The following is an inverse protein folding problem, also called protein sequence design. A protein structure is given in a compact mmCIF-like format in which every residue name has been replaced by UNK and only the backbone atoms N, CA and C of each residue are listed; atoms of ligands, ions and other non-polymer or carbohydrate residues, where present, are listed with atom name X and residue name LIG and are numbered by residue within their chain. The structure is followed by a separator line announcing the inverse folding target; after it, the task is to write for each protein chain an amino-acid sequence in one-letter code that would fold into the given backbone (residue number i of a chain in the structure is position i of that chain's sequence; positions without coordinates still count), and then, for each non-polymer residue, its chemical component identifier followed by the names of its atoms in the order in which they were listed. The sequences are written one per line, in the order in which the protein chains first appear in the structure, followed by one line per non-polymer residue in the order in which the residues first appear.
data_IF_503791477071
#
_entry.id   IF_503791477071
#
_cell.length_a   1.000
_cell.length_b   1.000
_cell.length_c   1.000
_cell.angle_alpha   90.00
_cell.angle_beta   90.00
_cell.angle_gamma   90.00
#
_symmetry.space_group_name_H-M   'P 1'
#
loop_
_entity.id
_entity.type
_entity.pdbx_description
1 polymer ?
#
# COMPACT_ATOMS: atom_id res chain seq x y z
N UNK A 1 11.32 -12.12 0.98
CA UNK A 1 11.31 -10.75 1.15
C UNK A 1 11.60 -10.12 2.23
N UNK A 2 12.55 -9.23 2.86
CA UNK A 2 12.64 -8.63 4.19
C UNK A 2 12.10 -7.23 4.61
N UNK A 3 11.52 -6.57 5.31
CA UNK A 3 11.18 -5.44 5.51
C UNK A 3 12.24 -4.89 7.03
N UNK A 4 12.65 -4.31 7.55
CA UNK A 4 12.90 -3.95 9.06
C UNK A 4 12.50 -2.41 8.52
N UNK A 5 11.79 -1.87 9.96
CA UNK A 5 11.71 -0.84 10.28
C UNK A 5 12.09 -0.70 11.44
N UNK A 6 13.00 0.51 12.02
CA UNK A 6 12.94 1.03 13.23
C UNK A 6 13.07 2.41 13.51
N UNK A 7 12.03 3.32 13.61
CA UNK A 7 11.87 4.83 13.24
C UNK A 7 11.13 5.35 14.40
N UNK A 8 11.58 6.55 14.59
CA UNK A 8 10.90 7.22 15.40
C UNK A 8 10.40 8.82 14.65
N UNK A 9 9.23 9.23 14.92
CA UNK A 9 8.63 10.82 14.24
C UNK A 9 7.71 11.00 15.47
N UNK A 10 8.12 12.59 15.26
CA UNK A 10 7.28 13.40 16.26
C UNK A 10 6.18 14.85 15.68
N UNK A 11 5.96 14.72 16.03
CA UNK A 11 4.21 15.72 15.12
C UNK A 11 4.01 16.62 16.23
N UNK A 12 4.08 18.08 16.58
CA UNK A 12 3.16 18.58 17.44
C UNK A 12 3.54 17.66 18.65
N UNK A 13 1.84 17.63 19.36
CA UNK A 13 1.99 16.19 20.73
C UNK A 13 2.17 14.98 19.77
N UNK A 14 2.05 14.35 19.04
CA UNK A 14 1.83 13.26 18.88
C UNK A 14 3.61 12.84 18.82
N UNK A 15 3.80 11.57 19.35
CA UNK A 15 5.39 10.47 19.04
C UNK A 15 4.82 8.92 18.44
N UNK A 16 5.66 9.11 17.30
CA UNK A 16 5.61 7.25 16.98
C UNK A 16 7.01 7.20 17.23
N UNK A 17 7.03 5.71 17.46
CA UNK A 17 8.03 4.77 18.14
C UNK A 17 7.56 3.40 17.14
N UNK A 18 8.54 3.38 15.71
CA UNK A 18 7.44 1.96 15.13
C UNK A 18 9.02 1.07 14.99
N UNK A 19 8.79 -0.04 15.63
CA UNK A 19 9.76 -1.13 15.46
C UNK A 19 8.57 -2.07 15.22
N UNK A 20 9.23 -2.67 13.61
CA UNK A 20 8.57 -3.95 12.83
C UNK A 20 9.16 -4.49 12.01
N UNK A 21 9.24 -5.97 11.65
CA UNK A 21 9.59 -6.85 10.81
C UNK A 21 9.04 -7.40 10.22
N UNK A 22 8.88 -7.24 8.90
CA UNK A 22 7.78 -7.77 7.83
C UNK A 22 8.46 -8.90 6.89
N UNK A 23 7.98 -10.32 6.53
CA UNK A 23 8.41 -11.03 5.55
C UNK A 23 7.83 -11.29 4.18
N UNK A 24 7.72 -12.38 3.74
CA UNK A 24 6.94 -12.43 2.79
C UNK A 24 5.67 -12.82 2.96
N UNK A 25 4.35 -12.75 2.11
CA UNK A 25 3.10 -12.27 2.36
C UNK A 25 2.27 -11.44 2.86
N UNK A 26 1.38 -11.29 3.48
CA UNK A 26 0.37 -10.14 3.72
C UNK A 26 0.42 -10.07 5.40
N UNK A 27 1.63 -9.42 5.75
CA UNK A 27 1.83 -8.38 6.87
C UNK A 27 0.17 -7.49 7.37
N UNK A 28 -0.76 -7.73 8.39
CA UNK A 28 -1.45 -7.18 8.64
C UNK A 28 -0.85 -6.03 9.85
N UNK A 29 -1.22 -4.72 10.38
CA UNK A 29 -0.79 -3.81 10.70
C UNK A 29 -2.09 -3.10 11.57
N UNK A 30 -2.96 -4.17 12.56
CA UNK A 30 -4.42 -3.93 13.57
C UNK A 30 -3.77 -2.79 14.98
N UNK A 31 -4.65 -1.69 14.91
CA UNK A 31 -4.67 -0.85 15.71
C UNK A 31 -5.72 0.37 15.58
N UNK A 32 -5.75 1.10 16.45
CA UNK A 32 -6.64 2.29 16.68
C UNK A 32 -6.71 3.00 15.81
N UNK A 33 -7.31 4.11 15.58
CA UNK A 33 -7.06 5.36 14.25
C UNK A 33 -7.14 6.37 15.27
N UNK A 34 -5.60 6.92 14.76
CA UNK A 34 -4.53 7.96 14.82
C UNK A 34 -3.45 7.32 15.86
N UNK A 35 -2.83 6.30 15.97
CA UNK A 35 -1.98 5.27 16.36
C UNK A 35 -0.87 5.34 15.91
N UNK A 36 -0.73 5.86 14.65
CA UNK A 36 0.82 5.87 13.75
C UNK A 36 0.79 5.12 12.72
N UNK A 37 -0.28 3.98 12.28
CA UNK A 37 -0.12 3.32 11.26
C UNK A 37 0.04 3.61 9.91
N UNK A 38 -0.54 4.36 9.39
CA UNK A 38 -0.76 5.72 8.21
C UNK A 38 0.80 6.13 8.16
N UNK A 39 1.15 6.52 9.25
CA UNK A 39 2.25 7.50 8.88
C UNK A 39 3.84 6.78 9.21
N UNK A 40 3.65 5.42 9.93
CA UNK A 40 5.09 4.48 9.36
C UNK A 40 4.44 3.84 8.07
N UNK A 41 3.63 3.86 7.32
CA UNK A 41 3.78 3.37 5.92
C UNK A 41 3.96 4.67 5.11
N UNK A 42 3.48 6.13 5.51
CA UNK A 42 4.14 7.11 4.96
C UNK A 42 5.45 7.33 5.02
N UNK A 43 6.46 7.33 5.86
CA UNK A 43 7.99 6.98 6.60
C UNK A 43 8.65 5.86 5.59
N UNK A 44 7.75 4.67 5.29
CA UNK A 44 8.64 3.52 4.15
C UNK A 44 8.63 3.96 2.91
N UNK A 45 7.33 4.99 3.06
CA UNK A 45 7.31 4.99 1.10
C UNK A 45 8.08 6.18 1.06
N UNK A 46 8.62 6.83 2.16
CA UNK A 46 9.59 8.23 1.88
C UNK A 46 8.39 9.91 1.20
N UNK A 47 7.19 9.19 1.54
CA UNK A 47 6.48 10.65 1.76
C UNK A 47 6.87 11.52 2.77
N UNK A 48 6.77 10.60 4.29
CA UNK A 48 7.19 11.51 5.65
C UNK A 48 8.80 10.85 5.56
N UNK A 49 9.42 11.73 5.91
CA UNK A 49 10.67 11.91 6.86
C UNK A 49 10.47 11.69 8.21
N UNK A 50 11.05 10.24 8.84
CA UNK A 50 11.22 10.25 10.07
C UNK A 50 12.20 11.39 10.81
N UNK A 51 12.24 10.88 11.72
CA UNK A 51 12.98 12.18 12.77
C UNK A 51 14.60 11.07 12.90
N UNK A 52 14.55 9.97 13.30
CA UNK A 52 15.47 9.30 13.04
C UNK A 52 15.26 7.54 12.78
N UNK A 53 16.21 6.72 12.87
CA UNK A 53 15.91 5.59 12.82
C UNK A 53 16.39 5.24 11.58
N UNK A 54 16.15 3.80 11.11
CA UNK A 54 16.72 3.06 9.83
C UNK A 54 15.55 2.28 9.34
N UNK A 55 15.47 1.86 8.15
CA UNK A 55 14.24 1.42 6.94
C UNK A 55 15.07 0.83 6.11
N UNK A 56 14.65 -0.38 6.24
CA UNK A 56 15.69 -1.65 5.11
C UNK A 56 14.68 -2.52 4.15
N UNK A 57 14.82 -2.56 2.58
CA UNK A 57 13.88 -3.45 2.26
C UNK A 57 14.36 -4.46 1.52
N UNK A 58 14.79 -5.48 1.72
CA UNK A 58 15.12 -6.81 0.71
C UNK A 58 17.09 -6.07 0.88
N UNK A 59 17.76 -5.89 1.68
CA UNK A 59 18.86 -4.90 1.82
C UNK A 59 19.64 -4.16 1.33
N UNK A 60 18.00 -3.46 0.87
CA UNK A 60 18.63 -2.33 0.67
C UNK A 60 17.91 -1.39 1.27
N UNK A 61 19.07 0.00 2.39
CA UNK A 61 18.90 0.36 2.91
C UNK A 61 17.94 1.86 2.56
N UNK A 62 16.65 2.35 2.58
CA UNK A 62 15.65 3.32 2.35
C UNK A 62 15.77 4.36 3.18
N UNK A 63 15.96 4.47 4.62
CA UNK A 63 16.42 5.53 5.03
C UNK A 63 17.67 4.93 6.50
N UNK A 64 18.26 5.94 6.86
CA UNK A 64 19.14 5.60 8.31
C UNK A 64 20.05 7.10 8.19
N UNK A 65 19.27 7.50 9.54
CA UNK A 65 19.90 8.97 10.31
C UNK A 65 20.83 8.94 10.38
N UNK A 66 21.74 7.73 11.06
CA UNK A 66 23.08 7.94 11.17
C UNK A 66 23.93 7.62 10.20
N UNK A 67 23.89 7.29 8.88
CA UNK A 67 23.68 7.32 7.65
C UNK A 67 23.78 8.24 6.77
N UNK A 68 22.92 8.78 7.41
CA UNK A 68 22.23 10.47 6.26
C UNK A 68 21.86 9.55 4.68
N UNK A 69 21.22 8.55 4.77
CA UNK A 69 20.54 8.00 3.83
C UNK A 69 18.97 8.45 4.08
N UNK A 70 18.50 8.91 2.73
CA UNK A 70 16.90 9.00 2.32
C UNK A 70 17.04 8.85 1.39
N UNK A 71 16.43 8.01 0.42
CA UNK A 71 15.86 7.87 -0.52
C UNK A 71 14.74 8.25 -1.20
N UNK A 72 14.93 8.69 -2.00
CA UNK A 72 13.31 9.32 -2.80
C UNK A 72 12.47 8.06 -2.91
N UNK A 73 11.18 9.05 -3.06
CA UNK A 73 9.91 7.85 -2.61
C UNK A 73 10.04 6.72 -4.43
N UNK A 74 10.20 7.61 -5.54
CA UNK A 74 10.39 6.52 -7.18
C UNK A 74 12.12 5.60 -6.57
N UNK A 75 12.66 5.90 -5.83
CA UNK A 75 13.58 4.67 -5.69
C UNK A 75 13.88 4.06 -5.22
N UNK A 76 12.38 4.23 -4.01
CA UNK A 76 11.89 2.83 -2.86
C UNK A 76 11.49 1.61 -3.72
N UNK A 77 10.72 1.84 -4.77
CA UNK A 77 9.62 0.98 -5.15
C UNK A 77 9.25 0.01 -4.67
N UNK A 78 8.72 1.26 -3.94
CA UNK A 78 7.30 0.61 -2.68
C UNK A 78 6.07 1.19 -3.61
N UNK A 79 5.02 0.26 -3.32
CA UNK A 79 3.34 1.04 -4.04
C UNK A 79 2.74 1.50 -2.79
N UNK A 80 2.14 2.33 -3.17
CA UNK A 80 0.85 2.88 -1.42
C UNK A 80 -0.09 3.31 -2.09
N UNK A 81 -1.23 2.29 -1.89
CA UNK A 81 -2.62 2.81 -1.71
C UNK A 81 -2.77 3.79 -0.98
N UNK A 82 -3.27 4.59 -1.01
CA UNK A 82 -4.23 5.40 -0.37
C UNK A 82 -5.35 5.51 0.40
N UNK A 83 -6.02 5.73 1.28
CA UNK A 83 -7.28 5.58 1.68
C UNK A 83 -8.30 6.37 0.95
N UNK A 84 -8.20 7.13 0.33
CA UNK A 84 -9.13 8.17 -1.15
C UNK A 84 -9.16 7.93 -2.39
N UNK A 85 -7.68 6.20 -1.95
CA UNK A 85 -7.22 5.83 -3.43
C UNK A 85 -6.41 6.54 -4.69
N UNK A 86 -6.34 8.43 -4.56
CA UNK A 86 -5.79 9.07 -4.88
C UNK A 86 -5.50 9.03 -6.76
N UNK A 87 -6.77 8.96 -7.22
CA UNK A 87 -7.08 8.82 -8.75
C UNK A 87 -7.15 9.89 -9.39
N UNK A 88 -6.40 10.04 -10.07
CA UNK A 88 -6.50 11.42 -10.65
C UNK A 88 -7.96 11.52 -11.90
N UNK A 89 -8.55 12.81 -11.26
CA UNK A 89 -9.59 12.85 -11.61
C UNK A 89 -10.29 13.38 -12.93
N UNK A 90 -9.11 13.87 -13.45
CA UNK A 90 -9.28 14.53 -15.12
C UNK A 90 -8.81 13.13 -15.88
N UNK A 91 -8.38 12.37 -15.45
CA UNK A 91 -7.78 11.02 -16.29
C UNK A 91 -8.45 10.07 -16.47
N UNK A 92 -8.41 9.32 -17.66
CA UNK A 92 -9.25 7.82 -18.06
C UNK A 92 -9.16 7.02 -17.09
N UNK A 93 -9.98 6.18 -16.64
CA UNK A 93 -8.96 4.27 -16.14
C UNK A 93 -7.91 4.07 -16.94
N UNK A 94 -7.58 4.05 -17.95
CA UNK A 94 -6.57 3.58 -19.37
C UNK A 94 -5.27 5.11 -18.68
N UNK A 95 -5.33 5.93 -18.45
CA UNK A 95 -4.48 7.06 -18.33
C UNK A 95 -4.05 6.78 -16.80
N UNK A 96 -5.09 6.62 -15.67
CA UNK A 96 -4.29 6.50 -14.85
C UNK A 96 -3.42 5.08 -14.52
N UNK A 97 -3.77 4.16 -15.03
CA UNK A 97 -2.87 3.07 -14.92
C UNK A 97 -1.72 3.22 -15.88
N UNK A 98 -1.66 3.82 -17.44
CA UNK A 98 -1.02 4.14 -17.57
C UNK A 98 0.24 5.31 -17.14
N UNK A 99 -0.37 5.86 -15.98
CA UNK A 99 1.05 6.76 -15.36
C UNK A 99 1.66 5.62 -14.32
N UNK A 100 1.51 4.47 -14.19
CA UNK A 100 2.31 4.43 -13.01
C UNK A 100 3.63 3.55 -14.65
N UNK A 101 3.23 3.48 -15.88
CA UNK A 101 4.50 2.90 -16.38
C UNK A 101 4.97 4.30 -17.26
N UNK A 102 5.31 5.25 -16.45
CA UNK A 102 6.22 6.59 -16.86
C UNK A 102 7.51 5.91 -17.14
N UNK A 103 8.28 4.91 -16.54
CA UNK A 103 9.77 4.47 -16.82
C UNK A 103 9.71 3.72 -17.74
N UNK A 104 8.62 3.05 -18.70
CA UNK A 104 8.42 1.99 -19.49
C UNK A 104 8.87 2.99 -21.03
N UNK A 105 10.02 2.96 -21.90
CA UNK A 105 10.40 4.00 -22.98
C UNK A 105 9.71 3.31 -24.07
N UNK A 106 9.12 2.32 -24.22
CA UNK A 106 8.47 1.12 -25.41
C UNK A 106 6.80 2.30 -25.12
N UNK A 107 6.08 2.23 -26.10
CA UNK A 107 5.05 3.39 -25.54
C UNK A 107 3.94 2.03 -26.10
N UNK A 108 4.22 1.29 -27.30
CA UNK A 108 3.40 0.13 -27.54
C UNK A 108 3.32 -1.00 -26.71
N UNK A 109 4.47 -1.34 -25.50
CA UNK A 109 4.84 -1.76 -24.43
C UNK A 109 3.74 -1.16 -23.24
N UNK A 110 4.16 -0.17 -22.98
CA UNK A 110 3.44 0.35 -22.27
C UNK A 110 1.77 0.63 -22.54
N UNK A 111 1.30 0.59 -23.60
CA UNK A 111 -0.38 0.38 -24.14
C UNK A 111 -0.80 -1.36 -23.44
N UNK A 112 -0.02 -2.33 -23.93
CA UNK A 112 -0.49 -3.74 -24.08
C UNK A 112 -0.23 -3.81 -22.22
N UNK A 113 0.81 -3.41 -21.61
CA UNK A 113 0.50 -3.28 -20.46
C UNK A 113 -0.84 -3.19 -19.07
N UNK A 114 -0.74 -1.97 -19.74
CA UNK A 114 -1.98 -1.03 -19.50
C UNK A 114 -3.26 -1.84 -19.71
N UNK A 115 -3.28 -2.62 -20.66
CA UNK A 115 -4.93 -3.33 -21.13
C UNK A 115 -4.69 -5.00 -20.35
N UNK A 116 -3.41 -5.13 -20.14
CA UNK A 116 -3.70 -6.70 -19.38
C UNK A 116 -3.89 -6.33 -17.77
N UNK A 117 -3.26 -5.33 -17.68
CA UNK A 117 -3.37 -4.91 -16.19
C UNK A 117 -5.16 -4.58 -15.77
N UNK A 118 -5.85 -3.84 -16.85
CA UNK A 118 -7.29 -3.46 -16.85
C UNK A 118 -7.64 -4.91 -16.96
N UNK A 119 -7.51 -6.04 -17.60
CA UNK A 119 -8.21 -6.88 -17.68
C UNK A 119 -7.93 -7.66 -16.49
N UNK A 120 -6.98 -8.05 -15.85
CA UNK A 120 -6.58 -8.53 -14.32
C UNK A 120 -7.54 -7.99 -13.26
N UNK A 121 -7.77 -6.61 -13.15
CA UNK A 121 -8.30 -5.74 -12.50
C UNK A 121 -10.04 -5.99 -12.52
N UNK A 122 -10.35 -6.55 -13.98
CA UNK A 122 -11.75 -6.89 -14.15
C UNK A 122 -12.59 -5.56 -14.25
N UNK A 123 -11.86 -4.55 -15.32
CA UNK A 123 -12.12 -3.29 -15.57
C UNK A 123 -12.40 -3.11 -17.08
N UNK A 124 -12.07 -4.37 -17.77
CA UNK A 124 -12.40 -4.13 -19.24
C UNK A 124 -13.87 -3.79 -19.63
N UNK A 125 -13.95 -2.85 -20.63
CA UNK A 125 -14.85 -1.90 -21.39
C UNK A 125 -14.96 -0.59 -20.20
N UNK A 126 -14.26 -0.62 -19.09
CA UNK A 126 -14.53 1.23 -18.44
C UNK A 126 -13.17 2.00 -18.86
N UNK A 127 -12.20 1.86 -19.97
CA UNK A 127 -11.21 2.31 -20.52
C UNK A 127 -11.43 3.87 -20.45
N UNK A 128 -12.32 4.37 -20.99
CA UNK A 128 -12.89 5.53 -21.28
C UNK A 128 -13.24 6.30 -20.24
N UNK A 129 -13.96 5.51 -18.84
CA UNK A 129 -14.28 6.06 -17.51
C UNK A 129 -13.86 6.88 -16.76
N UNK A 130 -14.24 8.05 -16.23
CA UNK A 130 -13.33 9.04 -15.81
C UNK A 130 -13.21 8.18 -13.98
N UNK A 131 -12.97 8.68 -12.75
CA UNK A 131 -13.00 8.07 -11.44
C UNK A 131 -14.48 8.60 -11.02
N UNK A 132 -15.07 9.42 -11.15
CA UNK A 132 -16.35 9.39 -11.05
C UNK A 132 -17.32 9.19 -11.74
N UNK A 133 -17.55 8.49 -12.38
CA UNK A 133 -18.27 7.45 -13.42
C UNK A 133 -17.88 6.06 -12.91
N UNK A 134 -16.85 5.49 -12.11
CA UNK A 134 -16.65 4.20 -11.41
C UNK A 134 -17.04 4.25 -9.93
N UNK A 135 -17.56 3.18 -9.40
CA UNK A 135 -18.28 2.51 -8.39
C UNK A 135 -16.17 2.53 -7.26
N UNK A 136 -16.95 2.76 -6.21
CA UNK A 136 -15.93 2.80 -5.04
C UNK A 136 -15.01 1.41 -5.43
N UNK A 137 -15.86 0.44 -5.55
CA UNK A 137 -14.71 -0.89 -5.21
C UNK A 137 -13.83 -0.88 -7.11
N UNK A 138 -14.86 0.11 -8.12
CA UNK A 138 -14.13 -0.03 -9.19
C UNK A 138 -12.77 0.91 -9.39
N UNK A 139 -13.30 1.98 -8.77
CA UNK A 139 -11.77 3.37 -8.43
C UNK A 139 -10.69 2.34 -7.85
N UNK A 140 -11.59 1.24 -6.34
CA UNK A 140 -9.94 0.99 -5.84
C UNK A 140 -9.32 0.12 -6.16
N UNK A 141 -10.13 -0.83 -7.02
CA UNK A 141 -9.14 -1.71 -8.39
C UNK A 141 -8.27 -1.08 -9.52
N UNK A 142 -9.12 0.22 -9.90
CA UNK A 142 -8.03 0.93 -10.74
C UNK A 142 -6.63 1.42 -10.18
N UNK A 143 -6.85 2.02 -9.06
CA UNK A 143 -6.02 2.60 -7.82
C UNK A 143 -5.19 1.56 -7.83
N UNK A 144 -5.57 0.33 -7.19
CA UNK A 144 -4.42 -0.74 -7.30
C UNK A 144 -3.30 -1.31 -8.42
N UNK A 145 -4.34 -1.46 -9.38
CA UNK A 145 -4.06 -1.99 -10.81
C UNK A 145 -2.61 -0.45 -11.23
N UNK A 146 -2.86 0.50 -11.44
CA UNK A 146 -1.84 1.71 -11.22
C UNK A 146 -0.56 1.51 -10.16
N UNK A 147 -0.74 0.56 -8.87
CA UNK A 147 0.11 0.66 -8.65
C UNK A 147 1.06 -0.36 -9.25
N UNK A 148 0.41 -1.68 -9.07
CA UNK A 148 0.74 -2.77 -9.30
C UNK A 148 1.36 -3.07 -10.76
N UNK A 149 1.13 -2.07 -11.87
CA UNK A 149 1.57 -2.08 -13.36
C UNK A 149 2.73 -1.80 -12.98
N UNK A 150 3.42 -1.23 -12.13
CA UNK A 150 4.75 -0.88 -12.04
C UNK A 150 5.73 -1.90 -11.30
N UNK A 151 5.06 -2.92 -10.52
CA UNK A 151 6.13 -3.71 -10.65
C UNK A 151 6.45 -3.65 -8.64
N UNK A 152 5.66 -3.28 -7.99
CA UNK A 152 6.82 -2.63 -7.11
C UNK A 152 6.75 -3.93 -6.04
N UNK A 153 8.08 -3.49 -5.23
CA UNK A 153 8.63 -4.90 -4.43
C UNK A 153 7.84 -4.95 -3.15
N UNK A 154 7.20 -4.34 -2.37
CA UNK A 154 6.47 -4.07 -1.68
C UNK A 154 5.41 -3.23 -2.06
N UNK A 155 4.12 -3.56 -1.58
CA UNK A 155 2.76 -3.29 -1.40
C UNK A 155 2.04 -2.59 -0.07
N UNK A 156 2.09 -1.62 0.48
CA UNK A 156 1.40 -1.05 1.24
C UNK A 156 -0.24 -0.34 1.34
N UNK A 157 -1.08 -0.97 1.62
CA UNK A 157 -2.29 -0.92 1.65
C UNK A 157 -3.00 -0.08 2.99
N UNK A 158 -2.84 1.57 2.68
CA UNK A 158 -3.64 1.95 4.30
C UNK A 158 -5.29 2.23 4.38
N UNK A 159 -5.91 1.15 4.80
CA UNK A 159 -7.18 1.54 4.92
C UNK A 159 -7.98 1.14 3.70
N UNK A 160 -7.56 0.21 3.06
CA UNK A 160 -7.82 0.10 1.74
C UNK A 160 -9.45 0.23 1.14
N UNK A 161 -10.40 -0.61 2.45
CA UNK A 161 -11.78 -0.70 2.29
C UNK A 161 -12.76 0.10 3.23
N UNK A 162 -12.04 1.28 3.86
CA UNK A 162 -13.18 2.00 4.85
C UNK A 162 -14.28 2.98 3.87
N UNK A 163 -13.71 3.02 2.50
CA UNK A 163 -15.19 4.18 1.95
C UNK A 163 -15.91 2.98 1.37
N UNK A 164 -15.79 1.82 1.43
CA UNK A 164 -16.66 0.80 0.60
C UNK A 164 -18.16 0.52 1.67
N UNK A 165 -19.56 0.08 1.56
CA UNK A 165 -20.00 -0.71 1.75
C UNK A 165 -19.81 -2.41 2.16
N UNK A 166 -20.45 -2.64 3.25
CA UNK A 166 -19.80 -3.95 3.28
C UNK A 166 -19.77 -5.07 2.35
N UNK A 167 -20.85 -5.33 1.60
CA UNK A 167 -21.14 -6.24 0.64
C UNK A 167 -20.20 -5.67 -0.31
N UNK A 168 -19.49 -4.32 -0.89
CA UNK A 168 -18.61 -4.18 -2.04
C UNK A 168 -17.56 -4.57 -1.30
N UNK A 169 -17.41 -4.27 0.15
CA UNK A 169 -16.14 -4.76 0.78
C UNK A 169 -15.61 -6.00 0.66
N UNK A 170 -16.48 -6.86 0.90
CA UNK A 170 -16.26 -8.30 1.28
C UNK A 170 -16.12 -9.08 -0.62
N UNK A 171 -16.54 -7.95 -1.07
CA UNK A 171 -16.83 -8.49 -2.61
C UNK A 171 -15.08 -8.06 -3.22
N UNK A 172 -14.95 -6.81 -3.22
CA UNK A 172 -13.34 -6.19 -3.28
C UNK A 172 -12.53 -7.14 -2.34
N UNK A 173 -12.47 -7.00 -1.17
CA UNK A 173 -11.12 -7.81 -0.46
C UNK A 173 -10.90 -8.91 -0.67
N UNK A 174 -11.65 -9.70 -1.27
CA UNK A 174 -11.52 -11.28 -1.64
C UNK A 174 -10.85 -11.19 -2.76
N UNK A 175 -11.52 -10.15 -4.03
CA UNK A 175 -10.79 -10.28 -5.26
C UNK A 175 -9.17 -9.61 -5.01
N UNK A 176 -9.26 -8.70 -4.22
CA UNK A 176 -7.55 -8.37 -3.99
C UNK A 176 -6.84 -9.10 -3.06
N UNK A 177 -7.14 -9.86 -2.36
CA UNK A 177 -6.52 -10.94 -1.40
C UNK A 177 -6.34 -12.04 -2.91
N UNK A 178 -6.72 -12.36 -3.76
CA UNK A 178 -6.52 -13.66 -4.62
C UNK A 178 -5.51 -12.43 -5.86
N UNK A 179 -5.56 -11.05 -6.10
CA UNK A 179 -4.31 -10.93 -7.10
C UNK A 179 -3.16 -10.82 -6.05
N UNK A 180 -3.30 -10.62 -5.02
CA UNK A 180 -2.07 -10.00 -4.34
C UNK A 180 -1.44 -11.98 -4.18
N UNK A 181 -1.79 -12.95 -3.90
CA UNK A 181 -1.49 -14.45 -3.99
C UNK A 181 -1.14 -14.69 -5.47
N UNK A 182 -1.86 -14.84 -6.26
CA UNK A 182 -1.67 -15.31 -7.70
C UNK A 182 -0.12 -14.51 -7.93
N UNK A 183 -0.04 -12.81 -7.98
CA UNK A 183 1.46 -12.37 -8.03
C UNK A 183 2.12 -12.57 -7.18
N UNK A 184 2.37 -13.43 -6.31
CA UNK A 184 3.05 -13.53 -4.87
C UNK A 184 3.42 -11.98 -4.25
N UNK A 185 2.88 -10.88 -4.68
CA UNK A 185 2.85 -10.15 -3.57
C UNK A 185 3.25 -10.35 -1.98
N UNK A 186 4.30 -9.33 -1.60
CA UNK A 186 4.39 -8.67 -0.32
C UNK A 186 3.62 -7.71 0.01
N UNK A 187 2.59 -7.69 0.78
CA UNK A 187 2.24 -6.26 1.14
C UNK A 187 1.83 -6.23 3.13
N UNK A 188 1.97 -4.79 3.16
CA UNK A 188 1.40 -4.79 4.44
C UNK A 188 0.10 -3.52 4.36
N UNK A 189 -0.81 -4.28 5.12
CA UNK A 189 -2.21 -3.95 5.40
C UNK A 189 -2.35 -3.62 6.20
N UNK A 190 -2.95 -2.22 6.44
CA UNK A 190 -3.08 -1.44 7.59
C UNK A 190 -4.93 -1.21 7.79
N UNK A 191 -4.93 -1.56 8.75
CA UNK A 191 -6.76 -1.53 8.60
C UNK A 191 -7.02 -1.34 10.15
N UNK A 192 -8.34 -1.04 11.01
CA UNK A 192 -8.83 -0.99 12.13
C UNK A 192 -9.51 -2.07 12.53
N UNK A 193 -10.30 -2.57 11.03
CA UNK A 193 -11.08 -4.32 11.32
C UNK A 193 -10.67 -5.46 11.44
N UNK A 194 -10.79 -5.85 12.30
CA UNK A 194 -10.18 -7.06 12.71
C UNK A 194 -10.77 -8.42 12.28
N UNK A 195 -11.64 -8.63 11.28
CA UNK A 195 -12.19 -9.59 10.09
C UNK A 195 -11.55 -9.20 8.68
N UNK A 196 -11.00 -7.86 8.58
CA UNK A 196 -10.20 -7.57 7.53
C UNK A 196 -8.72 -8.00 7.94
N UNK A 197 -8.44 -7.36 8.93
CA UNK A 197 -6.76 -8.23 9.84
C UNK A 197 -6.40 -9.97 9.12
N UNK A 198 -7.84 -10.11 10.21
CA UNK A 198 -7.61 -11.36 9.71
C UNK A 198 -7.80 -12.74 8.28
N UNK A 199 -8.78 -11.83 7.74
CA UNK A 199 -9.11 -12.97 6.63
C UNK A 199 -7.67 -12.48 5.32
N UNK A 200 -7.42 -11.44 5.54
CA UNK A 200 -6.61 -11.14 4.32
C UNK A 200 -4.70 -11.06 4.98
N UNK A 201 -4.47 -11.45 5.91
CA UNK A 201 -2.70 -11.48 6.54
C UNK A 201 -2.75 -12.99 6.76
N UNK A 202 -1.14 -13.13 6.65
CA UNK A 202 -0.77 -14.00 6.68
C UNK A 202 0.26 -14.24 8.10
N UNK A 203 0.56 -12.99 8.66
CA UNK A 203 0.78 -12.00 10.41
C UNK A 203 -0.20 -10.85 10.56
N UNK A 204 -0.14 -10.92 11.64
CA UNK A 204 -0.52 -9.77 12.12
C UNK A 204 -0.09 -9.34 13.03
N UNK A 205 0.20 -7.92 13.14
CA UNK A 205 0.99 -7.01 13.96
C UNK A 205 0.22 -6.28 14.48
N UNK A 206 -0.12 -6.30 15.66
CA UNK A 206 -1.39 -5.70 16.85
C UNK A 206 -0.45 -4.52 17.25
N UNK A 207 -0.87 -2.97 17.12
CA UNK A 207 -0.60 -1.91 18.09
C UNK A 207 -1.21 -1.54 19.41
N UNK A 208 -0.59 -0.67 20.31
CA UNK A 208 -1.12 0.06 21.11
C UNK A 208 -1.90 0.99 20.90
N UNK A 209 -2.69 1.89 21.66
CA UNK A 209 -3.29 2.77 21.50
C UNK A 209 -1.96 3.81 21.85
N UNK A 210 -1.94 5.07 21.63
CA UNK A 210 -0.59 6.42 21.50
C UNK A 210 0.30 5.70 22.88
N UNK A 211 1.79 6.29 22.98
CA UNK A 211 2.25 6.24 22.48
C UNK A 211 1.97 4.59 21.47
N UNK A 212 2.38 4.39 20.23
CA UNK A 212 1.89 3.44 19.59
C UNK A 212 3.46 2.25 19.44
N UNK A 213 3.02 1.43 20.56
CA UNK A 213 4.30 0.11 20.10
C UNK A 213 3.78 -0.87 20.10
N UNK A 214 4.20 -1.67 19.39
CA UNK A 214 4.09 -3.14 18.95
C UNK A 214 3.57 -4.26 20.48
N UNK A 215 2.90 -5.01 20.31
CA UNK A 215 2.01 -5.26 21.92
C UNK A 215 1.49 -7.03 21.75
N UNK A 216 1.61 -7.09 20.62
CA UNK A 216 1.52 -9.05 19.91
C UNK A 216 1.88 -9.08 18.31
N UNK A 217 2.11 -9.95 17.84
CA UNK A 217 2.17 -10.58 16.86
C UNK A 217 1.76 -12.20 16.65
N UNK A 218 0.88 -12.21 15.16
CA UNK A 218 -0.07 -13.68 15.45
C UNK A 218 0.57 -13.93 14.38
N UNK A 219 0.73 -15.24 14.04
CA UNK A 219 0.49 -15.66 12.75
C UNK A 219 -1.06 -16.85 12.52
N UNK A 220 -1.45 -16.19 11.28
CA UNK A 220 -2.99 -16.59 10.58
C UNK A 220 -2.89 -18.23 10.09
#
# INVERSE_FOLDING_TARGET
MSLIVDIKKRLGSFSLSAQLEAGEGVTGILGSSGCGKSMTLKCIAGIERPDSGHIELDGVVLYDSRKRIDLHPQQRRVGYLFQNYALFPNMTLRQNILCGLRNQPDKAQRVKEADEMIAMMGLQGLEKHRPYQLSGGQQQRAALGRILVNKPRLLMLDEPFSALDYQTRLAVSADIWRILRQEGKTALLVTHDIAEAVSMSDRVIVLSRRPAVVKAELDM
#
